data_IF_377230576103
#
_entry.id   IF_377230576103
#
_cell.length_a   1.000
_cell.length_b   1.000
_cell.length_c   1.000
_cell.angle_alpha   90.00
_cell.angle_beta   90.00
_cell.angle_gamma   90.00
#
_symmetry.space_group_name_H-M   'P 1'
#
loop_
_entity.id
_entity.type
_entity.pdbx_description
1 polymer ?
#
# COMPACT_ATOMS: atom_id res chain seq x y z
N UNK A 1 -9.09 2.11 -2.51
CA UNK A 1 -8.67 1.19 -3.23
C UNK A 1 -7.60 0.29 -1.81
N UNK A 2 -7.65 -0.94 -1.73
CA UNK A 2 -6.98 -1.67 -0.48
C UNK A 2 -5.96 -2.67 -1.16
N UNK A 3 -5.06 -3.08 -0.45
CA UNK A 3 -4.53 -4.39 -0.53
C UNK A 3 -3.54 -4.84 0.07
N UNK A 4 -3.22 -5.99 -0.05
CA UNK A 4 -2.91 -6.70 0.76
C UNK A 4 -1.06 -6.70 1.01
N UNK A 5 -0.81 -6.66 2.35
CA UNK A 5 0.69 -6.45 2.34
C UNK A 5 1.16 -7.81 2.65
N UNK A 6 1.70 -8.11 1.93
CA UNK A 6 2.70 -9.78 1.67
C UNK A 6 3.13 -10.07 2.65
N UNK A 7 3.82 -9.28 3.64
CA UNK A 7 5.17 -10.01 4.51
C UNK A 7 3.81 -10.17 5.83
N UNK A 8 3.18 -9.64 5.65
CA UNK A 8 1.88 -10.19 7.03
C UNK A 8 0.74 -10.41 6.73
N UNK A 9 0.04 -10.53 5.26
CA UNK A 9 -1.21 -11.06 5.15
C UNK A 9 -1.99 -9.89 5.32
N UNK A 10 -1.98 -8.89 6.02
CA UNK A 10 -2.67 -7.78 6.28
C UNK A 10 -3.39 -6.95 5.76
N UNK A 11 -4.51 -6.65 5.65
CA UNK A 11 -5.00 -5.57 4.06
C UNK A 11 -5.38 -4.02 4.79
N UNK A 12 -4.75 -3.59 3.86
CA UNK A 12 -4.64 -1.73 4.23
C UNK A 12 -5.49 -1.06 3.18
N UNK A 13 -6.41 -0.06 3.59
CA UNK A 13 -6.56 0.97 2.88
C UNK A 13 -5.38 1.91 1.90
N UNK A 14 -5.44 2.11 0.55
CA UNK A 14 -4.81 2.85 0.30
C UNK A 14 -4.81 4.39 -0.27
N UNK A 15 -4.24 5.20 0.77
CA UNK A 15 -4.59 6.26 0.56
C UNK A 15 -4.35 7.52 -0.65
N UNK A 16 -2.62 7.43 -0.93
CA UNK A 16 -2.25 8.10 -1.82
C UNK A 16 -1.23 7.03 -2.30
N UNK A 17 -1.22 7.16 -3.71
CA UNK A 17 0.72 6.71 -4.50
C UNK A 17 1.02 7.84 -4.97
N UNK A 18 2.28 7.74 -5.21
CA UNK A 18 3.77 8.41 -5.18
C UNK A 18 4.76 7.44 -5.65
N UNK A 19 5.50 8.06 -6.75
CA UNK A 19 6.97 7.37 -7.08
C UNK A 19 8.04 8.31 -5.68
N UNK A 20 8.84 6.90 -5.96
CA UNK A 20 9.92 6.99 -4.88
C UNK A 20 11.10 8.09 -5.98
N UNK A 21 12.47 8.13 -5.24
CA UNK A 21 13.31 9.00 -5.97
C UNK A 21 13.69 8.06 -7.68
N UNK A 22 13.51 6.45 -7.49
CA UNK A 22 13.86 5.78 -8.84
C UNK A 22 12.83 5.85 -9.60
N UNK A 23 11.97 6.56 -9.08
CA UNK A 23 10.41 5.83 -10.06
C UNK A 23 9.65 4.88 -10.08
N UNK A 24 9.80 3.95 -8.79
CA UNK A 24 9.31 3.05 -8.37
C UNK A 24 8.19 3.53 -7.71
N UNK A 25 6.94 3.13 -7.98
CA UNK A 25 5.43 3.77 -6.89
C UNK A 25 5.70 3.00 -5.48
N UNK A 26 4.94 3.88 -4.10
CA UNK A 26 5.13 3.27 -3.03
C UNK A 26 3.38 3.89 -2.34
N UNK A 27 2.60 3.20 -1.92
CA UNK A 27 1.49 3.35 -1.31
C UNK A 27 1.75 3.97 0.37
N UNK A 28 0.46 4.92 0.40
CA UNK A 28 0.30 5.43 1.94
C UNK A 28 -0.36 5.04 2.51
N UNK A 29 -0.06 4.37 3.29
CA UNK A 29 -1.06 3.40 4.14
C UNK A 29 -1.06 3.94 6.21
N UNK A 30 -2.27 3.99 6.44
CA UNK A 30 -2.44 4.13 8.23
C UNK A 30 -1.53 3.04 8.81
N UNK A 31 -0.50 2.59 9.48
CA UNK A 31 -0.45 1.91 10.51
C UNK A 31 0.01 2.37 11.61
N UNK A 32 -0.43 1.70 13.12
CA UNK A 32 0.20 1.91 14.23
C UNK A 32 -0.34 3.46 14.42
N UNK A 33 -1.03 4.07 13.87
CA UNK A 33 -1.40 5.34 14.35
C UNK A 33 -0.48 6.44 13.43
N UNK A 34 0.46 6.05 12.50
CA UNK A 34 1.31 6.51 12.11
C UNK A 34 0.92 6.18 9.92
N UNK A 35 1.82 7.25 9.57
CA UNK A 35 0.85 7.50 8.12
C UNK A 35 2.83 7.22 7.12
N UNK A 36 2.67 5.94 6.81
CA UNK A 36 3.54 5.75 5.71
C UNK A 36 3.86 5.16 4.96
N UNK A 37 4.66 5.73 3.85
CA UNK A 37 5.01 5.34 2.31
C UNK A 37 5.14 3.85 2.10
N UNK A 38 4.86 2.72 1.87
CA UNK A 38 5.80 1.51 1.33
C UNK A 38 5.88 1.38 -0.05
N UNK A 39 6.54 0.52 -0.42
CA UNK A 39 7.18 0.26 -1.78
C UNK A 39 5.89 -0.22 -2.22
N UNK A 40 5.24 0.01 -3.27
CA UNK A 40 3.70 -0.76 -4.04
C UNK A 40 4.47 -2.43 -4.44
N UNK A 41 5.83 -2.94 -4.27
CA UNK A 41 6.18 -4.37 -4.68
C UNK A 41 6.06 -4.96 -3.66
N UNK A 42 5.52 -4.45 -2.33
CA UNK A 42 5.03 -5.43 -0.94
C UNK A 42 3.46 -6.09 -1.25
N UNK A 43 2.98 -5.13 -1.86
CA UNK A 43 1.37 -5.40 -2.06
C UNK A 43 1.07 -6.10 -3.08
N UNK A 44 0.10 -6.40 -2.65
CA UNK A 44 -1.03 -7.41 -3.61
C UNK A 44 -2.45 -6.33 -3.54
N UNK A 45 -2.70 -5.68 -5.34
CA UNK A 45 -3.99 -5.79 -5.29
C UNK A 45 -5.27 -6.60 -4.87
N UNK A 46 -6.47 -6.12 -4.34
CA UNK A 46 -7.41 -6.79 -3.76
C UNK A 46 -8.72 -6.16 -4.76
N UNK A 47 -9.36 -7.01 -5.81
CA UNK A 47 -10.39 -6.36 -6.45
C UNK A 47 -11.31 -6.21 -5.48
N UNK A 48 -12.46 -5.51 -5.08
CA UNK A 48 -13.41 -4.97 -4.39
C UNK A 48 -14.56 -5.43 -5.58
N UNK A 49 -15.30 -6.83 -5.01
CA UNK A 49 -16.41 -6.82 -6.08
C UNK A 49 -17.90 -5.79 -5.41
N UNK A 50 -18.07 -5.45 -6.44
CA UNK A 50 -19.33 -4.25 -6.47
C UNK A 50 -20.79 -5.24 -6.18
#
# INVERSE_FOLDING_TARGET
MKAKYKPTGKIYEIFNVRDDRNGYPQFLIRRDNEWVYISAKYFVTIEEEV
#
